data_IF_016680842941
#
_entry.id   IF_016680842941
#
_cell.length_a   1.000
_cell.length_b   1.000
_cell.length_c   1.000
_cell.angle_alpha   90.00
_cell.angle_beta   90.00
_cell.angle_gamma   90.00
#
_symmetry.space_group_name_H-M   'P 1'
#
loop_
_entity.id
_entity.type
_entity.pdbx_description
1 polymer ?
#
# COMPACT_ATOMS: atom_id res chain seq x y z
N UNK A 1 -4.00 -13.03 33.81
CA UNK A 1 -5.20 -12.59 32.45
C UNK A 1 -3.91 -11.60 31.83
N UNK A 2 -2.83 -12.26 31.32
CA UNK A 2 -1.72 -11.40 30.64
C UNK A 2 -2.27 -10.82 28.97
N UNK A 3 -1.87 -9.85 29.08
CA UNK A 3 -2.44 -8.53 27.86
C UNK A 3 -1.74 -9.42 26.98
N UNK A 4 -1.90 -10.04 25.48
CA UNK A 4 -1.66 -10.02 24.12
C UNK A 4 -1.50 -8.85 23.92
N UNK A 5 -0.12 -7.60 23.93
CA UNK A 5 0.31 -7.10 23.30
C UNK A 5 0.62 -7.30 21.56
N UNK A 6 -0.42 -7.12 20.93
CA UNK A 6 -0.82 -7.33 19.46
C UNK A 6 0.80 -6.66 19.10
N UNK A 7 1.39 -7.54 17.68
CA UNK A 7 2.55 -7.10 17.32
C UNK A 7 2.55 -6.05 16.58
N UNK A 8 2.80 -5.07 16.88
CA UNK A 8 2.41 -3.76 15.70
C UNK A 8 3.47 -3.81 14.97
N UNK A 9 3.43 -4.52 13.82
CA UNK A 9 4.17 -4.61 12.76
C UNK A 9 5.01 -3.04 12.26
N UNK A 10 6.07 -2.94 12.77
CA UNK A 10 6.59 -1.55 12.11
C UNK A 10 6.39 -1.46 10.82
N UNK A 11 6.44 -2.28 10.00
CA UNK A 11 5.97 -2.29 8.73
C UNK A 11 4.74 -1.55 8.14
N UNK A 12 4.14 -2.50 9.01
CA UNK A 12 2.55 -1.30 8.89
C UNK A 12 2.24 0.29 9.50
N UNK A 13 3.07 0.30 10.11
CA UNK A 13 3.31 1.82 10.37
C UNK A 13 4.13 2.82 9.27
N UNK A 14 5.10 1.71 9.12
CA UNK A 14 5.86 2.71 7.86
C UNK A 14 5.26 2.35 6.91
N UNK A 15 4.50 1.26 6.44
CA UNK A 15 3.20 1.50 5.16
C UNK A 15 2.58 2.74 5.54
N UNK A 16 1.95 2.90 6.64
CA UNK A 16 0.47 3.91 6.72
C UNK A 16 1.27 5.28 6.57
N UNK A 17 2.62 5.25 6.92
CA UNK A 17 3.40 6.47 6.75
C UNK A 17 3.91 7.31 5.47
N UNK A 18 4.15 6.01 4.95
CA UNK A 18 4.52 6.25 3.16
C UNK A 18 2.74 6.88 2.47
N UNK A 19 2.13 5.75 2.77
CA UNK A 19 0.72 5.96 2.09
C UNK A 19 0.38 6.94 2.53
N UNK A 20 0.22 8.22 3.58
CA UNK A 20 -0.34 9.17 3.89
C UNK A 20 0.75 10.40 3.13
N UNK A 21 2.44 10.12 2.90
CA UNK A 21 2.76 11.19 2.79
C UNK A 21 2.61 11.53 0.47
N UNK A 22 2.46 9.78 0.01
CA UNK A 22 2.01 9.82 -1.50
C UNK A 22 0.54 10.45 -1.62
N UNK A 23 -0.30 10.15 -0.18
CA UNK A 23 -2.11 10.63 -0.25
C UNK A 23 -1.62 12.48 -0.48
N UNK A 24 -0.67 12.86 0.44
CA UNK A 24 -1.24 14.31 0.46
C UNK A 24 -0.30 15.07 -0.85
N UNK A 25 0.86 14.08 -1.34
CA UNK A 25 1.22 14.84 -2.67
C UNK A 25 0.44 15.18 -4.22
N UNK A 26 -1.14 14.05 -3.79
CA UNK A 26 -1.68 14.54 -4.86
C UNK A 26 -3.15 15.34 -4.63
N UNK A 27 -3.26 15.68 -3.21
CA UNK A 27 -4.36 17.17 -2.67
C UNK A 27 -3.70 17.98 -2.97
N UNK A 28 -2.20 18.71 -3.05
CA UNK A 28 -2.12 19.73 -3.84
C UNK A 28 -2.40 20.06 -5.00
N UNK A 29 -2.03 18.90 -6.00
CA UNK A 29 -3.31 19.27 -7.76
C UNK A 29 -4.32 19.09 -7.30
N UNK A 30 -5.47 18.59 -6.30
CA UNK A 30 -6.52 18.51 -6.00
C UNK A 30 -7.21 20.17 -5.60
N UNK A 31 -6.12 21.07 -4.88
CA UNK A 31 -6.04 22.32 -4.62
C UNK A 31 -5.84 23.11 -5.37
N UNK A 32 -4.86 22.89 -6.79
CA UNK A 32 -4.63 23.93 -7.67
C UNK A 32 -6.11 23.93 -8.73
N UNK A 33 -7.08 23.16 -8.83
CA UNK A 33 -8.37 23.05 -9.45
C UNK A 33 -8.30 22.28 -10.37
N UNK A 34 -7.06 21.70 -10.38
CA UNK A 34 -6.97 20.58 -11.56
C UNK A 34 -7.46 18.72 -11.42
N UNK A 35 -8.33 18.48 -10.89
CA UNK A 35 -8.69 17.45 -10.40
C UNK A 35 -8.75 16.45 -10.66
N UNK A 36 -8.85 16.05 -12.41
CA UNK A 36 -8.64 15.23 -13.00
C UNK A 36 -6.63 14.61 -13.10
N UNK A 37 -5.99 15.63 -12.89
CA UNK A 37 -3.96 15.63 -12.70
C UNK A 37 -3.75 14.59 -11.55
N UNK A 38 -4.56 15.38 -10.35
CA UNK A 38 -4.82 14.80 -9.05
C UNK A 38 -5.60 13.26 -8.85
N UNK A 39 -6.48 13.25 -9.75
CA UNK A 39 -6.82 11.67 -9.30
C UNK A 39 -5.94 10.78 -10.32
N UNK A 40 -5.63 11.58 -11.95
CA UNK A 40 -4.91 10.49 -12.62
C UNK A 40 -3.43 10.07 -11.75
N UNK A 41 -2.76 11.23 -10.82
CA UNK A 41 -1.61 10.83 -10.26
C UNK A 41 -2.03 10.00 -8.89
N UNK A 42 -2.79 10.27 -8.68
CA UNK A 42 -3.02 9.51 -7.15
C UNK A 42 -3.60 7.93 -7.67
N UNK A 43 -3.80 7.41 -8.79
CA UNK A 43 -4.50 6.18 -9.49
C UNK A 43 -3.26 5.57 -9.94
N UNK A 44 -1.86 6.15 -10.46
CA UNK A 44 -0.94 5.67 -11.03
C UNK A 44 0.39 5.66 -9.92
N UNK A 45 0.16 6.17 -8.59
CA UNK A 45 1.30 6.40 -7.22
C UNK A 45 0.37 5.47 -6.43
N UNK A 46 -1.24 5.56 -6.43
CA UNK A 46 -1.54 4.58 -5.32
C UNK A 46 -1.98 3.59 -5.05
N UNK A 47 -2.49 3.44 -6.89
CA UNK A 47 -3.08 2.54 -6.77
C UNK A 47 -1.85 0.71 -7.07
N UNK A 48 -0.85 1.77 -7.73
CA UNK A 48 0.76 0.72 -8.19
C UNK A 48 1.41 0.39 -6.96
N UNK A 49 1.13 0.91 -5.88
CA UNK A 49 1.96 1.05 -4.25
C UNK A 49 1.16 0.36 -3.23
N UNK A 50 0.14 0.00 -3.81
CA UNK A 50 -1.20 -0.69 -2.93
C UNK A 50 -1.32 -2.55 -3.81
N UNK A 51 -1.16 -2.07 -5.07
CA UNK A 51 -1.28 -3.20 -5.74
C UNK A 51 0.31 -4.23 -5.25
N UNK A 52 1.47 -3.45 -5.16
CA UNK A 52 2.86 -4.02 -5.03
C UNK A 52 2.60 -4.56 -3.40
N UNK A 53 2.24 -3.66 -2.52
CA UNK A 53 1.99 -4.72 -0.97
C UNK A 53 1.01 -5.56 -0.98
N UNK A 54 -0.12 -5.47 -1.99
CA UNK A 54 -0.26 -6.91 -2.07
C UNK A 54 -0.31 -7.76 -2.71
N UNK A 55 0.25 -7.83 -3.63
CA UNK A 55 1.35 -9.12 -4.28
C UNK A 55 2.14 -9.34 -3.37
N UNK A 56 2.84 -8.75 -2.88
CA UNK A 56 3.86 -9.42 -1.79
C UNK A 56 3.21 -9.86 -0.62
N UNK A 57 2.10 -10.01 -0.43
CA UNK A 57 1.26 -10.54 0.81
C UNK A 57 0.67 -11.56 0.00
N UNK A 58 0.63 -11.77 -1.23
CA UNK A 58 -0.17 -12.99 -1.97
C UNK A 58 1.10 -13.93 -2.62
N UNK A 59 2.01 -12.97 -3.15
CA UNK A 59 3.36 -14.02 -3.69
C UNK A 59 3.50 -15.77 -3.04
N UNK A 60 3.82 -15.53 -1.74
CA UNK A 60 4.12 -16.69 -0.93
C UNK A 60 3.19 -17.69 -1.15
N UNK A 61 2.06 -17.72 -1.14
CA UNK A 61 0.87 -18.91 -1.52
C UNK A 61 0.97 -19.08 -2.75
N UNK A 62 1.45 -18.35 -3.61
CA UNK A 62 1.61 -18.66 -5.29
C UNK A 62 2.78 -19.57 -5.31
N UNK A 63 4.09 -18.98 -4.51
CA UNK A 63 4.92 -19.66 -4.96
C UNK A 63 5.24 -21.06 -4.47
N UNK A 64 4.27 -21.15 -2.89
CA UNK A 64 3.76 -22.71 -2.74
C UNK A 64 2.88 -23.65 -3.03
N UNK A 65 2.36 -22.80 -3.96
CA UNK A 65 1.01 -23.84 -4.92
C UNK A 65 1.93 -24.16 -6.40
N UNK A 66 2.91 -23.54 -6.48
CA UNK A 66 3.63 -24.03 -7.61
C UNK A 66 5.06 -24.93 -7.60
N UNK A 67 5.82 -24.82 -6.29
CA UNK A 67 5.88 -25.63 -5.82
C UNK A 67 5.52 -27.31 -5.68
N UNK A 68 4.39 -26.99 -5.25
CA UNK A 68 3.59 -28.45 -5.09
C UNK A 68 3.32 -28.98 -6.28
N UNK A 69 3.11 -28.40 -7.18
CA UNK A 69 3.06 -28.82 -8.70
C UNK A 69 4.25 -29.87 -9.58
N UNK A 70 5.51 -29.28 -8.90
CA UNK A 70 6.56 -29.97 -9.69
C UNK A 70 6.79 -30.78 -8.32
#
# INVERSE_FOLDING_TARGET
MAKTFNHKEKGIAFGLTLLGFILCAGLQHFYLGRIFRGLLWFFTGGLFFIGTIYDLFTIGRQVERVNRQM
#
